data_IF_576303640541
#
_entry.id   IF_576303640541
#
_cell.length_a   1.000
_cell.length_b   1.000
_cell.length_c   1.000
_cell.angle_alpha   90.00
_cell.angle_beta   90.00
_cell.angle_gamma   90.00
#
_symmetry.space_group_name_H-M   'P 1'
#
loop_
_entity.id
_entity.type
_entity.pdbx_description
1 polymer ?
#
# COMPACT_ATOMS: atom_id res chain seq x y z
N UNK A 1 1.68 37.16 18.73
CA UNK A 1 2.36 36.49 18.17
C UNK A 1 2.74 35.23 17.55
N UNK A 2 1.37 34.21 17.45
CA UNK A 2 1.20 33.57 16.48
C UNK A 2 -0.01 33.89 15.30
N UNK A 3 -0.16 34.78 14.83
CA UNK A 3 -0.54 35.38 14.09
C UNK A 3 -0.24 36.46 13.14
N UNK A 4 0.66 37.43 13.25
CA UNK A 4 1.72 38.09 13.21
C UNK A 4 2.82 37.64 12.29
N UNK A 5 3.03 35.65 12.11
CA UNK A 5 4.12 35.67 11.18
C UNK A 5 3.06 35.20 9.44
N UNK A 6 2.21 36.15 9.61
CA UNK A 6 1.32 36.00 8.38
C UNK A 6 1.26 37.07 7.70
N UNK A 7 2.30 38.34 8.00
CA UNK A 7 2.61 39.47 7.23
C UNK A 7 4.18 40.22 7.05
N UNK A 8 4.99 39.90 6.31
CA UNK A 8 5.67 40.85 5.85
C UNK A 8 6.43 40.24 5.07
N UNK A 9 6.15 39.28 4.20
CA UNK A 9 7.24 38.20 3.11
C UNK A 9 6.57 37.82 1.58
N UNK A 10 6.00 38.81 1.05
CA UNK A 10 5.45 38.67 -0.25
C UNK A 10 6.91 38.30 -0.92
N UNK A 11 7.93 37.76 -0.92
CA UNK A 11 8.94 37.64 -1.92
C UNK A 11 8.79 37.20 -2.71
N UNK A 12 7.92 37.22 -3.65
CA UNK A 12 8.44 36.83 -5.28
C UNK A 12 9.09 35.64 -5.34
N UNK A 13 8.34 34.45 -5.44
CA UNK A 13 8.79 33.05 -5.68
C UNK A 13 8.99 32.47 -6.68
N UNK A 14 9.59 33.66 -7.71
CA UNK A 14 10.00 32.95 -8.92
C UNK A 14 10.93 32.35 -9.03
N UNK A 15 11.80 31.58 -8.27
CA UNK A 15 13.02 30.76 -8.60
C UNK A 15 12.46 29.45 -8.15
N UNK A 16 13.27 28.25 -9.07
CA UNK A 16 13.04 27.27 -8.56
C UNK A 16 13.46 26.41 -7.38
N UNK A 17 14.55 27.41 -6.09
CA UNK A 17 14.36 26.71 -4.82
C UNK A 17 13.17 27.41 -4.27
N UNK A 18 12.80 28.49 -4.08
CA UNK A 18 11.22 28.29 -3.64
C UNK A 18 10.31 27.79 -3.94
N UNK A 19 10.40 27.34 -5.09
CA UNK A 19 9.00 26.40 -5.05
C UNK A 19 9.27 24.79 -5.11
N UNK A 20 10.57 24.16 -4.98
CA UNK A 20 10.99 22.94 -4.39
C UNK A 20 10.79 23.29 -2.10
N UNK A 21 11.08 24.03 -2.29
CA UNK A 21 9.97 24.15 -0.93
C UNK A 21 9.39 23.66 -0.66
N UNK A 22 8.32 24.89 -1.14
CA UNK A 22 6.95 25.29 -0.81
C UNK A 22 5.88 23.72 -1.48
N UNK A 23 6.41 22.93 -2.38
CA UNK A 23 6.27 21.39 -2.72
C UNK A 23 6.76 21.03 -1.56
N UNK A 24 7.99 20.51 -1.06
CA UNK A 24 8.31 20.30 -0.09
C UNK A 24 6.93 19.97 1.40
N UNK A 25 6.56 21.61 1.68
CA UNK A 25 6.46 21.70 2.68
C UNK A 25 4.83 21.03 2.04
N UNK A 26 4.28 21.37 1.45
CA UNK A 26 2.91 20.95 0.88
C UNK A 26 2.76 19.46 0.94
N UNK A 27 3.83 19.17 0.14
CA UNK A 27 3.49 17.69 0.63
C UNK A 27 3.62 17.12 1.66
N UNK A 28 4.66 17.43 2.63
CA UNK A 28 4.69 16.57 3.68
C UNK A 28 2.98 17.33 4.84
N UNK A 29 2.92 18.22 4.73
CA UNK A 29 1.71 18.55 5.60
C UNK A 29 0.26 17.57 4.75
N UNK A 30 0.18 17.68 3.40
CA UNK A 30 -1.23 16.76 2.52
C UNK A 30 -0.93 15.25 3.16
N UNK A 31 0.53 14.98 3.30
CA UNK A 31 0.91 13.69 3.55
C UNK A 31 0.40 13.01 5.08
N UNK A 32 0.82 14.09 5.84
CA UNK A 32 0.57 14.24 7.68
C UNK A 32 -1.20 14.22 7.58
N UNK A 33 -1.77 15.34 7.19
CA UNK A 33 -2.84 15.38 7.24
C UNK A 33 -3.91 14.53 6.82
N UNK A 34 -3.43 14.14 5.45
CA UNK A 34 -4.44 12.45 4.77
C UNK A 34 -4.50 11.26 6.15
N UNK A 35 -2.98 11.11 6.73
CA UNK A 35 -3.22 9.92 7.16
C UNK A 35 -3.53 9.97 8.77
N UNK A 36 -3.19 11.36 9.19
CA UNK A 36 -4.16 11.65 10.88
C UNK A 36 -5.74 11.79 10.56
N UNK A 37 -5.75 12.06 9.17
CA UNK A 37 -7.28 12.05 9.13
C UNK A 37 -7.96 10.76 8.74
N UNK A 38 -7.69 9.81 7.59
CA UNK A 38 -7.69 8.42 7.99
C UNK A 38 -7.58 7.53 9.24
N UNK A 39 -6.78 7.74 10.02
CA UNK A 39 -7.13 6.89 11.16
C UNK A 39 -7.58 7.62 12.56
N UNK A 40 -8.74 9.00 12.47
CA UNK A 40 -9.25 9.68 13.04
C UNK A 40 -10.55 9.07 12.77
N UNK A 41 -10.89 8.79 11.30
CA UNK A 41 -11.92 8.61 10.23
C UNK A 41 -12.75 6.70 10.62
N UNK A 42 -11.16 6.15 11.19
CA UNK A 42 -11.64 4.84 11.36
C UNK A 42 -11.41 4.77 12.59
N UNK A 43 -11.23 5.24 13.84
CA UNK A 43 -11.99 5.41 15.33
C UNK A 43 -13.27 5.74 15.30
N UNK A 44 -13.53 6.87 14.61
CA UNK A 44 -14.98 7.20 14.96
C UNK A 44 -15.85 6.19 14.77
N UNK A 45 -15.68 4.92 14.29
CA UNK A 45 -16.79 3.53 14.66
C UNK A 45 -17.03 3.39 15.81
N UNK A 46 -15.81 3.55 16.93
CA UNK A 46 -15.97 3.09 17.86
C UNK A 46 -16.68 4.62 18.67
N UNK A 47 -16.11 5.48 18.93
CA UNK A 47 -16.70 6.74 19.12
C UNK A 47 -18.56 7.40 19.26
N UNK A 48 -18.67 7.20 18.08
CA UNK A 48 -20.27 8.34 17.74
C UNK A 48 -21.19 6.72 18.54
N UNK A 49 -22.02 7.19 19.75
CA UNK A 49 -23.25 7.06 20.27
C UNK A 49 -24.25 7.30 19.89
N UNK A 50 -24.17 8.39 19.24
CA UNK A 50 -25.41 9.12 18.95
C UNK A 50 -26.28 8.22 17.42
N UNK A 51 -27.81 9.17 17.05
CA UNK A 51 -28.61 8.68 16.14
C UNK A 51 -28.43 9.32 14.73
N UNK A 52 -26.93 9.78 14.98
CA UNK A 52 -26.48 9.92 13.06
C UNK A 52 -25.28 8.34 12.46
N UNK A 53 -25.33 8.09 13.59
CA UNK A 53 -24.15 7.17 13.77
C UNK A 53 -24.42 5.84 12.41
N UNK A 54 -25.44 5.74 12.37
CA UNK A 54 -25.63 4.91 10.84
C UNK A 54 -25.20 5.64 9.37
N UNK A 55 -24.98 6.71 9.57
CA UNK A 55 -23.56 7.39 8.48
C UNK A 55 -22.38 7.73 8.55
N UNK A 56 -22.11 8.23 9.63
CA UNK A 56 -20.82 7.71 10.48
C UNK A 56 -20.20 6.67 10.57
N UNK A 57 -20.79 5.54 10.64
CA UNK A 57 -20.44 3.91 10.45
C UNK A 57 -20.40 3.48 8.90
N UNK A 58 -21.13 3.81 8.55
CA UNK A 58 -20.41 3.55 6.64
C UNK A 58 -19.58 4.59 6.07
N UNK A 59 -19.45 5.75 6.78
CA UNK A 59 -18.20 6.77 5.90
C UNK A 59 -16.85 5.96 6.83
N UNK A 60 -17.01 5.50 8.22
CA UNK A 60 -15.55 4.88 8.88
C UNK A 60 -14.91 3.86 8.35
N UNK A 61 -15.92 2.94 7.57
CA UNK A 61 -15.63 1.96 6.53
C UNK A 61 -15.10 2.51 5.29
N UNK A 62 -15.30 3.62 5.22
CA UNK A 62 -14.38 4.45 3.76
C UNK A 62 -13.46 5.32 4.30
N UNK A 63 -13.17 5.40 5.18
CA UNK A 63 -11.99 6.19 5.72
C UNK A 63 -10.53 6.42 4.67
N UNK A 64 -10.08 5.55 4.04
CA UNK A 64 -9.53 6.41 3.64
C UNK A 64 -9.38 6.88 1.95
N UNK A 65 -10.70 6.08 1.86
CA UNK A 65 -11.58 6.96 0.50
C UNK A 65 -11.65 8.61 0.96
N UNK A 66 -12.67 8.60 1.99
CA UNK A 66 -13.30 10.02 2.07
C UNK A 66 -12.11 10.64 2.45
N UNK A 67 -11.06 10.67 3.18
CA UNK A 67 -9.53 11.30 3.51
C UNK A 67 -8.69 11.64 2.04
N UNK A 68 -9.13 10.76 1.21
CA UNK A 68 -8.35 11.08 -0.37
C UNK A 68 -9.17 12.38 -0.64
N UNK A 69 -10.87 11.67 -0.94
CA UNK A 69 -11.28 12.86 -1.78
C UNK A 69 -11.54 14.04 -0.77
N UNK A 70 -11.38 14.29 0.32
CA UNK A 70 -11.12 15.28 1.21
C UNK A 70 -9.90 16.22 0.75
N UNK A 71 -8.89 15.49 1.17
CA UNK A 71 -7.89 16.20 0.42
C UNK A 71 -7.03 16.48 -0.63
N UNK A 72 -7.96 15.92 -1.45
CA UNK A 72 -7.71 16.11 -2.92
C UNK A 72 -8.30 17.42 -2.97
N UNK A 73 -9.57 17.62 -2.66
CA UNK A 73 -10.58 18.57 -2.76
C UNK A 73 -9.81 19.67 -1.88
N UNK A 74 -9.01 19.97 -1.07
CA UNK A 74 -8.51 20.83 -0.10
C UNK A 74 -7.09 20.89 -0.90
N UNK A 75 -6.78 20.14 -1.66
CA UNK A 75 -5.40 20.82 -2.86
C UNK A 75 -5.89 21.66 -3.54
N UNK A 76 -6.69 22.01 -4.02
CA UNK A 76 -7.63 23.20 -4.78
C UNK A 76 -7.93 24.17 -4.37
N UNK A 77 -8.10 24.38 -2.59
CA UNK A 77 -8.65 25.51 -2.09
C UNK A 77 -7.47 27.04 -2.00
N UNK A 78 -6.44 26.60 -2.12
CA UNK A 78 -5.22 27.76 -2.36
C UNK A 78 -5.36 28.26 -3.93
N UNK A 79 -5.42 27.58 -5.07
CA UNK A 79 -5.58 28.06 -6.18
C UNK A 79 -7.58 28.72 -6.25
N UNK A 80 -8.37 28.39 -5.68
CA UNK A 80 -9.71 28.95 -5.20
C UNK A 80 -9.41 30.00 -4.57
N UNK A 81 -8.62 30.08 -3.18
CA UNK A 81 -8.87 31.69 -2.76
C UNK A 81 -7.87 32.58 -3.19
N UNK A 82 -6.98 32.62 -4.40
CA UNK A 82 -6.76 33.06 -4.96
C UNK A 82 -5.31 34.03 -4.06
N UNK A 83 -4.98 33.55 -3.03
CA UNK A 83 -3.88 33.57 -2.40
C UNK A 83 -2.96 34.11 -2.75
N UNK A 84 -2.21 35.88 -2.06
CA UNK A 84 -1.29 36.87 -2.36
C UNK A 84 -0.22 36.09 -2.57
N UNK A 85 0.62 35.54 -3.68
CA UNK A 85 1.77 34.74 -3.33
C UNK A 85 1.71 33.14 -3.67
N UNK A 86 0.96 32.81 -3.92
CA UNK A 86 1.31 31.40 -3.97
C UNK A 86 1.16 31.13 -5.34
N UNK A 87 1.88 30.32 -6.02
CA UNK A 87 2.43 29.49 -7.41
C UNK A 87 1.08 29.32 -8.31
N UNK A 88 0.53 30.30 -9.09
CA UNK A 88 -0.32 29.97 -10.10
C UNK A 88 -0.37 28.13 -10.65
N UNK A 89 1.10 28.31 -10.76
CA UNK A 89 1.05 26.83 -11.65
C UNK A 89 1.84 25.63 -11.12
N UNK A 90 1.78 24.58 -10.46
CA UNK A 90 2.33 23.55 -10.30
C UNK A 90 2.44 23.34 -8.55
N UNK A 91 1.54 23.65 -7.81
CA UNK A 91 1.92 23.33 -6.23
C UNK A 91 0.31 23.15 -5.87
N UNK A 92 0.54 21.98 -5.36
CA UNK A 92 1.41 20.74 -4.98
C UNK A 92 1.73 20.02 -6.27
N UNK A 93 3.06 19.19 -6.41
CA UNK A 93 3.06 18.57 -7.29
C UNK A 93 2.02 17.48 -7.49
N UNK A 94 1.68 16.84 -8.85
CA UNK A 94 0.52 15.89 -9.12
C UNK A 94 1.11 14.68 -10.08
N UNK A 95 0.29 13.75 -9.78
CA UNK A 95 0.51 12.34 -10.12
C UNK A 95 1.12 12.50 -12.03
N UNK A 96 2.25 12.38 -12.31
CA UNK A 96 2.46 12.86 -13.86
C UNK A 96 1.58 11.06 -14.23
N UNK A 97 0.82 11.07 -15.02
CA UNK A 97 0.08 10.38 -15.69
C UNK A 97 0.13 10.44 -16.96
N UNK A 98 0.86 9.40 -17.62
CA UNK A 98 0.95 8.96 -19.38
C UNK A 98 -0.38 9.68 -19.98
N UNK A 99 -0.74 10.17 -20.62
CA UNK A 99 -1.81 10.31 -21.37
C UNK A 99 -1.57 8.56 -22.60
N UNK A 100 -2.44 8.09 -22.83
CA UNK A 100 -2.82 7.37 -23.89
C UNK A 100 -2.39 7.33 -25.06
N UNK A 101 -1.10 6.76 -25.66
CA UNK A 101 -0.67 7.34 -26.73
C UNK A 101 0.61 8.24 -26.63
N UNK A 102 0.82 8.53 -25.64
CA UNK A 102 2.19 9.27 -25.60
C UNK A 102 3.58 8.50 -25.26
N UNK A 103 3.28 7.68 -24.43
CA UNK A 103 4.37 6.39 -24.36
C UNK A 103 4.44 5.47 -25.50
N UNK A 104 5.52 6.07 -25.91
CA UNK A 104 6.43 4.68 -27.09
C UNK A 104 6.18 3.78 -27.17
N UNK A 105 5.39 2.90 -26.01
CA UNK A 105 5.16 1.67 -25.83
C UNK A 105 4.28 1.18 -27.07
N UNK A 106 5.07 0.45 -28.00
CA UNK A 106 4.27 -0.62 -28.61
C UNK A 106 3.84 -1.60 -27.23
N UNK A 107 2.37 -1.52 -27.59
CA UNK A 107 1.45 -2.78 -27.51
C UNK A 107 1.39 -3.90 -28.24
N UNK A 108 1.47 -5.05 -28.53
CA UNK A 108 1.93 -6.06 -29.50
C UNK A 108 3.56 -6.16 -29.22
N UNK A 109 4.31 -6.35 -28.49
CA UNK A 109 5.91 -6.84 -28.17
C UNK A 109 5.94 -8.19 -29.31
N UNK A 110 5.14 -8.59 -29.09
CA UNK A 110 5.45 -10.26 -30.09
C UNK A 110 5.87 -9.52 -31.19
N UNK A 111 4.68 -8.74 -32.09
CA UNK A 111 5.43 -8.49 -33.52
C UNK A 111 6.84 -8.24 -34.18
N UNK A 112 7.47 -7.78 -33.03
CA UNK A 112 8.64 -7.48 -32.99
C UNK A 112 9.98 -8.08 -32.72
N UNK A 113 9.36 -9.31 -32.26
CA UNK A 113 10.41 -10.85 -31.70
C UNK A 113 11.30 -11.08 -32.50
N UNK A 114 10.72 -11.43 -33.69
CA UNK A 114 11.73 -11.85 -34.89
C UNK A 114 13.17 -10.89 -35.10
N UNK A 115 13.40 -9.48 -34.46
CA UNK A 115 14.26 -8.19 -34.72
C UNK A 115 15.34 -8.94 -33.28
N UNK A 116 14.97 -9.60 -32.32
CA UNK A 116 15.83 -9.93 -31.05
C UNK A 116 16.77 -11.43 -31.83
N UNK A 117 18.50 -11.01 -31.52
CA UNK A 117 19.12 -12.11 -31.82
C UNK A 117 18.74 -13.35 -31.16
N UNK A 118 18.82 -14.47 -31.58
CA UNK A 118 18.27 -15.90 -31.12
C UNK A 118 19.41 -16.05 -29.40
N UNK A 119 20.83 -15.44 -29.60
CA UNK A 119 21.55 -15.98 -28.10
C UNK A 119 20.50 -15.07 -26.79
N UNK A 120 19.76 -13.95 -27.55
CA UNK A 120 19.32 -13.03 -26.25
C UNK A 120 18.57 -13.47 -25.83
N UNK A 121 17.21 -14.24 -26.78
CA UNK A 121 16.49 -14.87 -26.01
C UNK A 121 16.88 -16.36 -24.87
N UNK A 122 17.90 -16.71 -25.40
CA UNK A 122 18.65 -17.96 -24.68
C UNK A 122 18.99 -17.18 -23.11
N UNK A 123 19.64 -16.40 -23.22
CA UNK A 123 19.99 -15.15 -21.91
C UNK A 123 18.97 -14.54 -20.86
N UNK A 124 17.54 -14.30 -21.51
CA UNK A 124 16.37 -14.31 -20.77
C UNK A 124 15.76 -15.40 -20.05
N UNK A 125 15.79 -17.20 -20.67
CA UNK A 125 15.53 -17.69 -19.91
C UNK A 125 16.49 -17.45 -18.17
N UNK A 126 17.31 -17.21 -17.89
CA UNK A 126 18.06 -16.99 -16.98
C UNK A 126 16.93 -15.88 -15.77
N UNK A 127 16.65 -14.83 -15.88
CA UNK A 127 15.83 -13.92 -15.19
C UNK A 127 14.44 -14.71 -15.07
N UNK A 128 14.12 -14.88 -16.40
CA UNK A 128 12.43 -15.75 -16.41
C UNK A 128 12.30 -16.63 -15.35
N UNK A 129 13.08 -17.79 -15.24
CA UNK A 129 13.16 -18.65 -14.04
C UNK A 129 13.62 -18.17 -12.53
N UNK A 130 14.19 -17.00 -12.55
CA UNK A 130 14.22 -16.41 -11.07
C UNK A 130 12.91 -15.72 -10.80
N UNK A 131 12.09 -15.02 -11.95
CA UNK A 131 10.93 -14.63 -11.75
C UNK A 131 10.00 -15.55 -11.11
N UNK A 132 10.43 -16.85 -11.79
CA UNK A 132 9.10 -17.28 -11.91
C UNK A 132 9.26 -17.91 -10.26
N UNK A 133 11.01 -18.23 -9.91
CA UNK A 133 10.77 -19.07 -8.23
C UNK A 133 10.20 -17.15 -7.73
N UNK A 134 10.63 -16.29 -7.69
CA UNK A 134 10.07 -14.96 -7.09
C UNK A 134 8.07 -15.18 -6.62
N UNK A 135 7.32 -15.51 -7.72
CA UNK A 135 6.16 -15.53 -7.94
C UNK A 135 5.57 -16.62 -7.44
N UNK A 136 6.81 -17.73 -7.29
CA UNK A 136 6.01 -19.09 -7.01
C UNK A 136 5.83 -19.06 -5.26
N UNK A 137 6.93 -17.94 -4.87
CA UNK A 137 6.77 -17.81 -3.69
C UNK A 137 5.90 -16.46 -3.08
N UNK A 138 6.05 -15.34 -3.93
CA UNK A 138 4.53 -14.34 -3.50
C UNK A 138 3.15 -15.11 -3.10
N UNK A 139 2.85 -16.13 -4.49
CA UNK A 139 1.60 -16.77 -4.40
C UNK A 139 1.36 -17.21 -3.33
N UNK A 140 1.83 -18.08 -3.17
CA UNK A 140 1.90 -19.38 -1.75
C UNK A 140 2.28 -18.44 -0.48
N UNK A 141 3.10 -17.44 -0.65
CA UNK A 141 2.92 -16.68 1.00
C UNK A 141 1.94 -16.12 1.34
N UNK A 142 1.45 -15.24 -0.01
CA UNK A 142 -0.28 -14.65 0.02
C UNK A 142 -1.09 -15.33 0.31
N UNK A 143 -1.46 -16.27 -0.36
CA UNK A 143 -2.56 -17.44 -0.26
C UNK A 143 -2.66 -17.64 1.14
N UNK A 144 -1.68 -18.89 1.33
CA UNK A 144 -1.54 -18.93 3.34
C UNK A 144 -1.77 -18.01 4.20
N UNK A 145 -2.05 -16.49 3.64
CA UNK A 145 -2.18 -15.49 4.65
C UNK A 145 -3.68 -15.03 4.73
N UNK A 146 -4.41 -15.28 3.52
CA UNK A 146 -5.78 -15.37 3.16
C UNK A 146 -6.76 -16.46 3.33
N UNK A 147 -5.69 -17.83 3.84
CA UNK A 147 -6.94 -18.88 3.59
C UNK A 147 -7.19 -19.18 5.43
N UNK A 148 -6.20 -18.87 5.79
CA UNK A 148 -6.41 -18.86 7.67
C UNK A 148 -7.79 -18.84 7.89
N UNK A 149 -8.83 -19.85 8.06
CA UNK A 149 -10.04 -19.79 8.78
C UNK A 149 -11.44 -19.92 7.15
N UNK A 150 -10.75 -20.11 5.62
CA UNK A 150 -12.15 -20.31 4.77
C UNK A 150 -12.48 -22.13 4.95
N UNK A 151 -13.37 -22.02 4.34
CA UNK A 151 -14.33 -23.38 3.92
C UNK A 151 -14.43 -24.28 3.47
N UNK A 152 -13.53 -23.17 2.04
CA UNK A 152 -13.73 -23.56 1.20
C UNK A 152 -12.36 -24.57 0.66
N UNK A 153 -12.06 -25.90 -0.33
CA UNK A 153 -10.57 -26.37 -0.83
C UNK A 153 -9.51 -25.35 -1.30
N UNK A 154 -8.62 -25.68 -1.00
CA UNK A 154 -7.36 -24.99 -1.47
C UNK A 154 -6.45 -25.57 -2.62
N UNK A 155 -6.64 -24.35 -3.76
CA UNK A 155 -6.32 -25.10 -4.76
C UNK A 155 -4.95 -24.03 -5.95
N UNK A 156 -4.12 -24.83 -4.68
CA UNK A 156 -2.80 -23.70 -4.85
C UNK A 156 -2.39 -23.92 -6.46
N UNK A 157 -2.04 -25.23 -7.10
CA UNK A 157 -1.44 -25.29 -8.34
C UNK A 157 -2.28 -25.12 -9.39
N UNK A 158 -3.34 -24.55 -9.17
CA UNK A 158 -4.83 -23.86 -10.12
C UNK A 158 -4.44 -22.36 -10.04
N UNK A 159 -4.06 -21.52 -9.05
CA UNK A 159 -3.85 -20.57 -9.18
C UNK A 159 -2.19 -20.22 -9.53
N UNK A 160 -1.02 -20.79 -9.55
CA UNK A 160 -0.27 -20.52 -10.16
C UNK A 160 -0.01 -20.84 -11.45
N UNK A 161 -0.67 -21.77 -12.44
CA UNK A 161 -1.30 -22.23 -13.36
C UNK A 161 -1.74 -20.65 -14.54
N UNK A 162 -2.85 -20.39 -13.47
CA UNK A 162 -3.19 -18.73 -13.75
C UNK A 162 -2.57 -18.17 -14.10
N UNK A 163 -1.85 -17.74 -12.78
CA UNK A 163 -0.75 -16.69 -12.74
C UNK A 163 -0.07 -16.51 -13.84
N UNK A 164 0.77 -17.87 -14.50
CA UNK A 164 1.74 -18.04 -15.17
C UNK A 164 0.77 -17.68 -16.60
N UNK A 165 -0.14 -18.10 -16.75
CA UNK A 165 -1.24 -17.74 -17.89
C UNK A 165 -0.88 -16.27 -17.93
N UNK A 166 -1.58 -15.94 -17.22
CA UNK A 166 -1.69 -14.28 -17.24
C UNK A 166 -0.27 -13.70 -17.76
N UNK A 167 0.21 -14.26 -16.69
CA UNK A 167 2.10 -13.45 -16.78
C UNK A 167 2.43 -13.56 -18.38
N UNK A 168 2.23 -14.96 -18.64
CA UNK A 168 2.64 -15.21 -20.58
C UNK A 168 1.34 -14.16 -21.80
N UNK A 169 0.54 -13.80 -21.37
CA UNK A 169 -0.76 -13.18 -21.95
C UNK A 169 0.15 -11.60 -21.88
N UNK A 170 0.49 -10.74 -20.60
CA UNK A 170 1.10 -9.60 -20.13
C UNK A 170 2.34 -9.24 -20.57
N UNK A 171 2.87 -10.49 -20.94
CA UNK A 171 4.03 -10.60 -21.47
C UNK A 171 4.18 -10.08 -22.70
N UNK A 172 3.48 -10.85 -23.47
CA UNK A 172 3.20 -10.78 -24.89
C UNK A 172 2.39 -9.36 -25.25
N UNK A 173 1.50 -8.87 -24.88
CA UNK A 173 1.15 -7.62 -24.36
C UNK A 173 1.82 -6.40 -24.16
N UNK A 174 3.55 -7.02 -23.72
CA UNK A 174 4.48 -5.86 -23.21
C UNK A 174 3.72 -5.16 -22.30
N UNK A 175 2.94 -5.43 -21.15
CA UNK A 175 2.07 -4.98 -19.88
C UNK A 175 3.31 -5.62 -19.06
N UNK A 176 2.88 -4.99 -17.75
CA UNK A 176 3.89 -5.08 -16.51
C UNK A 176 3.09 -6.76 -16.26
N UNK A 177 4.04 -7.74 -15.42
CA UNK A 177 3.20 -9.03 -14.91
C UNK A 177 2.41 -8.56 -13.77
N UNK A 178 1.04 -8.89 -13.49
CA UNK A 178 0.85 -8.91 -12.09
C UNK A 178 1.24 -9.72 -11.20
N UNK A 179 1.79 -9.15 -10.02
CA UNK A 179 2.04 -10.46 -8.80
C UNK A 179 1.16 -10.20 -8.09
N UNK A 180 0.51 -11.23 -7.06
CA UNK A 180 -0.09 -11.74 -5.74
C UNK A 180 0.37 -10.29 -4.79
N UNK A 181 -0.56 -9.29 -4.63
CA UNK A 181 -0.21 -8.20 -3.71
C UNK A 181 0.01 -8.67 -2.30
N UNK A 182 1.04 -8.86 -1.83
CA UNK A 182 1.07 -9.64 -0.04
C UNK A 182 0.27 -9.12 1.21
N UNK A 183 0.07 -7.36 1.27
CA UNK A 183 -0.78 -6.82 2.00
C UNK A 183 -2.02 -6.61 1.42
N UNK A 184 -2.76 -6.83 0.17
CA UNK A 184 -4.23 -6.37 -0.17
C UNK A 184 -4.91 -7.39 0.62
N UNK A 185 -3.59 -9.32 -0.37
CA UNK A 185 -5.02 -10.51 0.06
C UNK A 185 -5.09 -10.44 1.17
N UNK A 186 -4.53 -10.48 2.64
CA UNK A 186 -4.97 -10.54 4.07
C UNK A 186 -6.02 -9.41 4.29
N UNK A 187 -5.62 -8.00 3.72
CA UNK A 187 -6.51 -7.09 3.97
C UNK A 187 -7.80 -7.08 3.65
N UNK A 188 -8.26 -7.87 2.12
CA UNK A 188 -9.51 -7.88 1.43
C UNK A 188 -10.10 -9.18 1.96
N UNK A 189 -9.15 -10.19 3.10
CA UNK A 189 -9.84 -11.03 2.98
C UNK A 189 -10.42 -10.58 4.98
N UNK A 190 -9.89 -9.96 5.87
CA UNK A 190 -10.10 -8.97 7.20
C UNK A 190 -11.45 -8.72 6.75
N UNK A 191 -11.54 -7.57 5.65
CA UNK A 191 -12.93 -7.19 5.53
C UNK A 191 -14.03 -8.29 5.14
N UNK A 192 -13.88 -9.07 4.56
CA UNK A 192 -15.14 -10.18 4.58
C UNK A 192 -15.03 -11.21 5.53
N UNK A 193 -14.58 -11.12 6.59
CA UNK A 193 -14.93 -11.44 8.49
C UNK A 193 -16.46 -11.13 8.32
N UNK A 194 -17.22 -11.94 8.68
CA UNK A 194 -18.52 -11.89 9.39
C UNK A 194 -18.30 -11.78 11.15
N UNK A 195 -18.73 -10.62 11.30
CA UNK A 195 -18.70 -10.70 13.02
C UNK A 195 -20.08 -11.58 13.33
N UNK A 196 -19.81 -12.51 14.19
CA UNK A 196 -20.98 -13.23 14.81
C UNK A 196 -21.66 -12.26 15.81
N UNK A 197 -22.35 -12.56 16.25
CA UNK A 197 -23.53 -11.99 17.60
C UNK A 197 -22.70 -12.06 18.51
N UNK A 198 -22.24 -11.19 19.72
CA UNK A 198 -21.82 -11.46 21.20
C UNK A 198 -21.73 -12.94 21.40
N UNK A 199 -22.15 -13.87 21.55
CA UNK A 199 -22.71 -15.33 21.79
C UNK A 199 -21.69 -16.46 21.34
N UNK A 200 -21.09 -15.88 19.78
CA UNK A 200 -20.90 -16.44 19.18
C UNK A 200 -19.01 -16.73 18.88
N UNK A 201 -18.90 -15.34 18.98
CA UNK A 201 -17.22 -15.12 18.67
C UNK A 201 -16.41 -15.65 19.78
N UNK A 202 -16.98 -16.11 20.42
CA UNK A 202 -16.08 -16.69 21.56
C UNK A 202 -15.48 -18.32 21.50
N UNK A 203 -16.33 -19.28 20.92
CA UNK A 203 -16.09 -20.82 20.23
C UNK A 203 -15.38 -20.99 18.78
N UNK A 204 -15.43 -20.30 18.31
CA UNK A 204 -14.89 -21.04 16.74
C UNK A 204 -13.97 -20.11 15.65
N UNK A 205 -13.70 -21.05 14.99
CA UNK A 205 -12.62 -20.14 14.00
C UNK A 205 -13.42 -18.86 13.09
N UNK A 206 -12.97 -17.79 12.93
CA UNK A 206 -13.70 -16.71 12.20
C UNK A 206 -13.96 -17.33 10.77
N UNK A 207 -15.37 -16.94 10.83
CA UNK A 207 -16.32 -17.10 9.70
C UNK A 207 -15.77 -16.04 8.90
N UNK A 208 -15.16 -15.98 7.49
CA UNK A 208 -15.33 -15.39 6.14
C UNK A 208 -16.43 -15.60 5.16
N UNK A 209 -16.71 -14.39 4.46
CA UNK A 209 -17.60 -14.46 3.87
C UNK A 209 -16.87 -14.51 2.28
N UNK A 210 -17.12 -15.97 1.49
CA UNK A 210 -16.24 -16.33 0.49
C UNK A 210 -16.71 -14.94 -0.77
N UNK A 211 -16.38 -14.54 -1.51
CA UNK A 211 -17.53 -13.39 -2.44
C UNK A 211 -16.28 -13.08 -3.50
N UNK A 212 -16.64 -13.85 -4.77
CA UNK A 212 -16.15 -13.30 -6.07
C UNK A 212 -16.05 -12.34 -6.29
N UNK A 213 -17.62 -11.61 -6.50
CA UNK A 213 -17.79 -10.17 -6.88
C UNK A 213 -16.88 -9.38 -6.41
N UNK A 214 -16.10 -9.22 -5.44
CA UNK A 214 -15.57 -8.02 -5.00
C UNK A 214 -14.13 -8.13 -5.70
N UNK A 215 -13.69 -9.12 -5.95
CA UNK A 215 -12.42 -9.20 -6.91
C UNK A 215 -12.99 -8.67 -8.37
N UNK A 216 -13.50 -9.35 -8.61
CA UNK A 216 -14.41 -8.93 -10.15
C UNK A 216 -14.40 -7.67 -10.42
N UNK A 217 -15.03 -6.52 -9.23
CA UNK A 217 -15.72 -5.65 -9.58
C UNK A 217 -14.46 -4.59 -9.20
N UNK A 218 -13.36 -5.00 -8.39
CA UNK A 218 -11.96 -4.58 -8.54
C UNK A 218 -11.29 -4.23 -9.47
N UNK A 219 -11.54 -5.42 -9.98
CA UNK A 219 -10.72 -5.57 -11.87
C UNK A 219 -11.42 -4.83 -12.91
N UNK A 220 -12.63 -4.52 -12.82
CA UNK A 220 -13.46 -3.70 -13.80
C UNK A 220 -13.14 -2.33 -13.47
N UNK A 221 -13.00 -1.89 -12.04
CA UNK A 221 -13.15 -0.46 -11.61
C UNK A 221 -11.76 0.18 -12.27
N UNK A 222 -10.22 -0.96 -11.67
CA UNK A 222 -8.88 -0.03 -12.52
C UNK A 222 -9.10 -0.34 -13.96
N UNK A 223 -9.38 -1.28 -14.71
CA UNK A 223 -9.90 -1.06 -15.96
C UNK A 223 -10.82 0.24 -16.80
N UNK A 224 -12.12 0.77 -15.70
CA UNK A 224 -12.39 1.66 -15.93
C UNK A 224 -11.77 3.07 -15.93
N UNK A 225 -10.57 3.25 -15.16
CA UNK A 225 -10.09 4.21 -14.15
C UNK A 225 -9.06 4.42 -15.31
N UNK A 226 -8.48 3.25 -16.21
CA UNK A 226 -7.32 3.48 -17.18
C UNK A 226 -7.68 4.40 -18.02
N UNK A 227 -9.69 4.67 -18.51
CA UNK A 227 -9.95 5.51 -19.63
C UNK A 227 -10.13 6.72 -18.37
N UNK A 228 -10.26 6.89 -17.33
CA UNK A 228 -10.13 8.02 -16.06
C UNK A 228 -9.03 8.47 -15.79
N UNK A 229 -7.82 8.18 -17.01
CA UNK A 229 -6.04 8.93 -16.47
C UNK A 229 -6.25 10.01 -16.17
N UNK A 230 -7.11 11.09 -16.80
CA UNK A 230 -6.97 12.99 -16.81
C UNK A 230 -7.41 12.81 -15.01
N UNK A 231 -8.48 12.02 -14.36
CA UNK A 231 -9.20 12.57 -13.08
C UNK A 231 -8.16 12.01 -12.26
N UNK A 232 -6.92 10.82 -12.37
CA UNK A 232 -6.31 10.50 -11.45
C UNK A 232 -4.94 11.51 -11.58
N UNK A 233 -4.82 12.25 -12.65
CA UNK A 233 -3.68 13.03 -12.17
C UNK A 233 -4.21 14.45 -11.82
N UNK A 234 -5.61 14.41 -11.02
CA UNK A 234 -5.91 15.46 -10.44
C UNK A 234 -5.33 15.13 -8.79
N UNK A 235 -5.13 13.75 -8.45
CA UNK A 235 -4.60 13.70 -6.98
C UNK A 235 -3.01 14.30 -6.81
N UNK A 236 -3.13 15.01 -6.01
CA UNK A 236 -1.53 15.47 -5.19
C UNK A 236 -0.79 14.40 -4.72
N UNK A 237 0.61 14.17 -5.60
CA UNK A 237 1.31 13.41 -4.93
C UNK A 237 1.32 12.89 -2.75
N UNK A 238 1.36 14.41 -2.36
CA UNK A 238 1.55 14.32 -1.35
C UNK A 238 0.31 13.45 -0.42
N UNK A 239 -0.46 13.43 -0.78
CA UNK A 239 -1.76 12.30 -0.61
C UNK A 239 -1.03 11.32 -0.66
N UNK A 240 -0.92 10.48 -1.52
CA UNK A 240 -0.28 9.53 -2.32
C UNK A 240 0.88 8.88 -0.78
N UNK A 241 1.65 9.89 -0.68
CA UNK A 241 2.83 9.65 0.30
C UNK A 241 2.30 9.19 1.75
N UNK A 242 1.14 9.69 1.63
CA UNK A 242 -0.12 9.70 3.05
C UNK A 242 -0.36 8.30 3.28
N UNK A 243 -0.70 8.04 1.87
CA UNK A 243 -1.30 6.62 1.65
C UNK A 243 -0.42 5.08 2.00
N UNK A 244 0.95 5.57 1.35
CA UNK A 244 2.11 4.55 2.29
C UNK A 244 1.95 4.78 3.02
N UNK A 245 1.90 5.89 4.34
CA UNK A 245 1.89 5.95 5.62
C UNK A 245 0.77 4.89 6.53
N UNK A 246 -0.10 5.10 5.72
CA UNK A 246 -1.11 4.46 6.29
C UNK A 246 -1.16 2.88 5.97
N UNK A 247 -0.57 2.49 4.83
CA UNK A 247 -0.43 1.17 4.70
C UNK A 247 1.09 0.77 5.49
N UNK A 248 1.71 1.43 5.39
CA UNK A 248 2.82 0.90 6.92
C UNK A 248 2.40 0.39 8.34
N UNK A 249 1.49 1.25 8.30
CA UNK A 249 1.22 1.56 9.79
C UNK A 249 0.04 0.18 10.08
N UNK A 250 -0.62 -0.18 8.90
CA UNK A 250 -1.41 -1.79 9.22
C UNK A 250 -0.11 -2.70 9.69
N UNK A 251 0.88 -2.48 8.85
CA UNK A 251 1.95 -3.78 8.89
C UNK A 251 2.50 -3.68 10.76
N UNK A 252 1.98 -3.00 11.39
CA UNK A 252 2.53 -2.76 13.19
C UNK A 252 1.69 -4.22 13.38
N UNK A 253 0.46 -4.00 13.08
CA UNK A 253 -0.41 -5.82 13.44
C UNK A 253 0.48 -7.07 12.80
N UNK A 254 1.43 -6.86 12.14
CA UNK A 254 2.00 -8.36 11.88
C UNK A 254 2.89 -9.02 13.53
N UNK A 255 2.80 -9.68 14.00
CA UNK A 255 3.20 -10.72 14.53
C UNK A 255 4.46 -10.37 15.21
N UNK A 256 5.33 -10.45 13.90
CA UNK A 256 6.88 -10.05 13.89
C UNK A 256 6.99 -8.32 14.87
N UNK A 257 6.49 -7.91 14.20
CA UNK A 257 6.43 -6.54 14.59
C UNK A 257 6.39 -6.16 15.63
N UNK A 258 5.10 -6.59 16.14
CA UNK A 258 4.70 -6.60 17.71
C UNK A 258 5.72 -7.13 18.77
N UNK A 259 6.28 -8.33 18.42
CA UNK A 259 7.54 -9.05 18.72
C UNK A 259 8.35 -8.00 19.40
N UNK A 260 9.12 -7.50 18.19
CA UNK A 260 10.35 -6.60 18.14
C UNK A 260 9.87 -5.42 18.96
N UNK A 261 8.41 -4.92 18.69
CA UNK A 261 8.40 -3.95 20.17
C UNK A 261 7.83 -4.08 21.22
N UNK A 262 7.88 -5.48 21.93
CA UNK A 262 7.91 -6.22 23.20
C UNK A 262 9.08 -6.35 23.30
N UNK A 263 10.57 -6.12 22.68
CA UNK A 263 11.79 -6.04 23.16
C UNK A 263 11.91 -4.60 23.45
N UNK A 264 11.29 -3.59 22.83
CA UNK A 264 11.88 -2.35 23.21
C UNK A 264 11.20 -2.14 24.55
N UNK A 265 10.00 -2.58 25.01
CA UNK A 265 9.18 -2.20 25.64
C UNK A 265 9.76 -2.80 27.32
N UNK A 266 9.13 -1.77 28.06
CA UNK A 266 9.42 -1.85 29.43
C UNK A 266 9.16 -3.04 30.10
N UNK A 267 9.66 -3.64 31.19
CA UNK A 267 9.82 -5.41 32.13
C UNK A 267 8.16 -4.83 32.63
N UNK A 268 7.52 -3.51 33.00
CA UNK A 268 6.63 -2.89 33.52
C UNK A 268 5.19 -3.04 32.86
N UNK A 269 5.17 -2.52 31.55
CA UNK A 269 4.43 -2.46 30.31
C UNK A 269 4.37 -3.75 29.96
N UNK A 270 4.82 -4.83 30.48
CA UNK A 270 4.99 -6.02 29.71
C UNK A 270 3.50 -7.19 29.96
N UNK A 271 2.80 -6.88 31.03
CA UNK A 271 1.96 -7.87 31.55
C UNK A 271 0.27 -6.40 32.03
N UNK A 272 1.08 -5.78 30.42
CA UNK A 272 -0.79 -4.90 30.50
C UNK A 272 -1.05 -5.97 29.99
N UNK A 273 -2.55 -6.33 30.05
CA UNK A 273 -3.22 -6.89 29.72
C UNK A 273 -4.12 -6.21 28.04
N UNK A 274 -4.28 -5.15 28.08
CA UNK A 274 -4.78 -4.31 26.74
C UNK A 274 -3.95 -3.86 26.14
N UNK A 275 -2.93 -4.31 25.67
CA UNK A 275 -1.44 -3.78 24.70
C UNK A 275 -1.18 -4.58 23.80
N UNK A 276 -1.30 -5.49 24.82
CA UNK A 276 -0.92 -7.25 23.98
C UNK A 276 -1.96 -8.35 23.69
N UNK A 277 -3.16 -7.85 23.67
CA UNK A 277 -3.94 -8.93 23.76
C UNK A 277 -4.26 -9.60 22.53
N UNK A 278 -4.43 -9.18 20.80
CA UNK A 278 -3.68 -10.03 19.74
C UNK A 278 -2.32 -10.60 20.03
N UNK A 279 -1.29 -10.74 20.99
CA UNK A 279 -0.44 -11.72 20.86
C UNK A 279 -0.83 -12.47 22.20
N UNK A 280 -1.80 -12.39 22.64
CA UNK A 280 -2.29 -13.23 24.11
C UNK A 280 -2.02 -14.93 24.19
N UNK A 281 -2.79 -15.29 22.81
CA UNK A 281 -1.97 -16.85 22.35
C UNK A 281 -0.98 -17.03 21.95
N UNK A 282 0.23 -16.25 22.26
CA UNK A 282 1.47 -16.94 22.30
C UNK A 282 2.22 -16.61 23.00
N UNK A 283 1.75 -15.61 23.94
CA UNK A 283 2.71 -15.20 25.11
C UNK A 283 2.50 -15.85 26.21
N UNK A 284 1.17 -16.09 26.68
CA UNK A 284 0.75 -16.97 27.68
C UNK A 284 1.65 -17.89 27.87
N UNK A 285 1.61 -19.16 26.71
CA UNK A 285 2.28 -20.58 26.67
C UNK A 285 3.92 -20.37 27.00
N UNK A 286 4.51 -19.63 26.22
CA UNK A 286 6.12 -19.35 26.00
C UNK A 286 6.60 -18.45 26.63
N UNK A 287 7.83 -18.99 27.96
CA UNK A 287 8.46 -18.25 28.30
C UNK A 287 9.51 -17.62 27.65
N UNK A 288 9.53 -15.92 28.36
CA UNK A 288 9.81 -14.65 27.63
C UNK A 288 11.18 -15.01 26.98
N UNK A 289 12.49 -15.66 27.73
CA UNK A 289 13.70 -16.04 27.12
C UNK A 289 13.48 -16.83 25.73
N UNK A 290 12.41 -17.72 25.44
CA UNK A 290 12.22 -18.22 24.47
C UNK A 290 12.11 -17.01 23.33
N UNK A 291 10.66 -16.66 23.90
CA UNK A 291 10.82 -15.68 22.39
C UNK A 291 11.35 -14.11 22.04
N UNK A 292 12.28 -13.90 23.02
CA UNK A 292 13.38 -13.38 22.58
C UNK A 292 14.30 -13.57 22.04
N UNK A 293 14.77 -14.78 22.04
CA UNK A 293 16.23 -15.46 21.13
C UNK A 293 15.25 -16.51 20.13
N UNK A 294 14.07 -16.37 19.81
CA UNK A 294 13.62 -16.58 18.54
C UNK A 294 13.03 -15.27 17.59
N UNK A 295 12.95 -13.78 18.22
CA UNK A 295 12.39 -12.82 17.92
C UNK A 295 14.36 -12.32 17.27
N UNK A 296 15.34 -12.75 18.31
CA UNK A 296 16.65 -12.15 17.72
C UNK A 296 17.31 -12.84 16.40
N UNK A 297 16.51 -14.15 16.28
CA UNK A 297 16.85 -14.99 15.27
C UNK A 297 16.28 -14.26 13.92
N UNK A 298 15.30 -13.99 14.23
CA UNK A 298 14.30 -13.57 12.68
C UNK A 298 14.85 -12.03 12.74
N UNK A 299 15.15 -11.14 13.45
CA UNK A 299 15.71 -9.90 13.05
C UNK A 299 17.07 -10.19 12.16
N UNK A 300 17.83 -11.17 12.76
CA UNK A 300 19.35 -11.46 12.13
C UNK A 300 19.50 -12.09 10.31
N UNK A 301 18.06 -12.42 10.40
CA UNK A 301 17.64 -13.47 9.55
C UNK A 301 17.19 -12.53 8.19
N UNK A 302 16.19 -11.23 8.63
CA UNK A 302 15.96 -10.25 7.88
C UNK A 302 16.69 -9.28 7.73
N UNK A 303 18.07 -8.72 8.97
CA UNK A 303 19.16 -8.25 8.28
C UNK A 303 20.13 -8.79 6.86
N UNK A 304 20.02 -10.01 7.31
CA UNK A 304 20.94 -11.17 5.95
C UNK A 304 20.25 -10.82 4.94
N UNK A 305 18.83 -10.58 4.87
CA UNK A 305 18.34 -10.86 3.09
C UNK A 305 18.12 -9.05 3.10
N UNK A 306 18.05 -7.90 3.96
CA UNK A 306 17.79 -6.93 4.00
C UNK A 306 19.17 -5.99 3.19
N UNK A 307 19.87 -6.54 4.22
CA UNK A 307 21.81 -5.71 3.80
C UNK A 307 21.79 -5.78 2.44
N UNK A 308 21.70 -7.24 1.76
CA UNK A 308 22.21 -7.45 0.32
C UNK A 308 21.42 -6.72 -0.70
N UNK A 309 19.98 -6.81 -0.31
CA UNK A 309 19.10 -6.12 -1.04
C UNK A 309 19.09 -5.00 -1.45
N UNK A 310 19.30 -4.02 -0.65
CA UNK A 310 19.52 -2.73 -0.43
C UNK A 310 20.79 -2.21 -0.91
N UNK A 311 21.90 -3.11 -1.09
CA UNK A 311 23.30 -3.07 -1.42
C UNK A 311 23.52 -3.13 -2.91
N UNK A 312 22.35 -3.97 -3.57
CA UNK A 312 22.37 -4.46 -4.82
C UNK A 312 21.63 -3.19 -5.58
N UNK A 313 20.67 -2.99 -5.12
CA UNK A 313 19.83 -1.50 -5.51
C UNK A 313 20.76 -0.16 -5.50
N UNK A 314 22.24 -0.19 -4.31
CA UNK A 314 22.84 1.41 -5.01
C UNK A 314 23.83 0.38 -6.06
N UNK A 315 24.60 -1.02 -5.68
CA UNK A 315 25.78 -1.20 -6.74
C UNK A 315 25.10 -1.39 -8.34
N UNK A 316 23.78 -1.41 -7.79
CA UNK A 316 23.26 -1.01 -9.80
C UNK A 316 22.13 -0.64 -9.84
N UNK A 317 22.82 0.85 -10.05
CA UNK A 317 21.83 1.65 -10.12
C UNK A 317 21.05 1.95 -11.92
N UNK A 318 19.95 1.21 -11.96
CA UNK A 318 19.39 0.94 -13.03
C UNK A 318 18.43 2.96 -13.54
N UNK A 319 19.56 3.26 -14.52
CA UNK A 319 19.71 4.46 -15.49
C UNK A 319 18.40 4.90 -15.36
N UNK A 320 17.83 6.42 -14.90
CA UNK A 320 16.23 6.56 -14.81
C UNK A 320 15.42 6.62 -16.56
N UNK A 321 15.91 6.10 -17.40
CA UNK A 321 15.39 6.10 -18.99
C UNK A 321 13.82 6.03 -18.80
N UNK A 322 13.79 5.18 -18.36
CA UNK A 322 12.17 4.36 -18.81
C UNK A 322 11.66 3.71 -17.32
N UNK A 323 11.87 3.99 -16.30
CA UNK A 323 10.95 3.38 -15.07
C UNK A 323 9.63 4.40 -14.77
N UNK A 324 8.61 3.25 -14.12
CA UNK A 324 7.11 4.17 -14.55
C UNK A 324 7.20 4.91 -12.82
N UNK A 325 8.44 5.12 -12.01
CA UNK A 325 8.84 6.02 -10.67
C UNK A 325 9.55 7.33 -10.96
N UNK A 326 9.08 8.06 -11.34
CA UNK A 326 9.87 9.38 -11.21
C UNK A 326 8.88 10.49 -10.71
#
# INVERSE_FOLDING_TARGET
GILAAFSGVAYNCTGHAARCSLNGFSTLFLALAFFGSALKFSTLHETARCSSARLLRRTARFSALVSLALWTVMSFLPAWSSAPGWPSSGVPDRVVVPAWGQTGHDFLAFLRMGEVPAWAVGVAAVPALLLTVLFYVDQNLSTMSAVAGLRSPEAFNLDFLLLGLTVLITGLLGMPASSGLIPQNPMHTRSLRMSGGAAADSEGPPRFAEQRFSGLLHSVLLFGLTFLMPLVGLIPAGVLWGAFLLLASEAYNAEFVQRCLLLVTSKALKHSEGLWADMAHILEPVPFRSTVAYTLLQLGCFLVIYVPAVLLKFLFPIHDGHTWVT
#
